data_IF_875010373459
#
_entry.id   IF_875010373459
#
_cell.length_a   1.000
_cell.length_b   1.000
_cell.length_c   1.000
_cell.angle_alpha   90.00
_cell.angle_beta   90.00
_cell.angle_gamma   90.00
#
_symmetry.space_group_name_H-M   'P 1'
#
loop_
_entity.id
_entity.type
_entity.pdbx_description
1 polymer ?
#
# COMPACT_ATOMS: atom_id res chain seq x y z
N UNK A 1 -8.31 16.61 9.30
CA UNK A 1 -7.16 17.73 8.94
C UNK A 1 -6.81 17.73 7.15
N UNK A 2 -6.99 18.60 7.05
CA UNK A 2 -6.31 19.11 5.82
C UNK A 2 -4.78 19.70 5.41
N UNK A 3 -4.27 18.77 4.40
CA UNK A 3 -2.58 19.55 4.14
C UNK A 3 -3.27 21.33 3.88
N UNK A 4 -1.51 21.81 4.27
CA UNK A 4 -1.40 23.48 3.81
C UNK A 4 -2.03 24.07 2.22
N UNK A 5 -2.16 22.70 1.43
CA UNK A 5 -2.57 22.51 -0.31
C UNK A 5 -4.03 22.25 -0.52
N UNK A 6 -4.87 22.51 0.79
CA UNK A 6 -6.17 21.78 0.58
C UNK A 6 -6.48 20.46 0.80
N UNK A 7 -5.09 19.42 0.15
CA UNK A 7 -6.05 18.32 0.35
C UNK A 7 -5.83 17.51 1.52
N UNK A 8 -6.74 16.33 1.49
CA UNK A 8 -6.68 15.22 2.68
C UNK A 8 -5.91 14.15 2.71
N UNK A 9 -4.86 13.99 3.91
CA UNK A 9 -4.01 13.23 3.92
C UNK A 9 -4.45 11.71 3.57
N UNK A 10 -4.01 11.04 3.01
CA UNK A 10 -4.55 9.42 2.68
C UNK A 10 -3.76 8.74 4.01
N UNK A 11 -5.23 7.94 4.88
CA UNK A 11 -4.79 7.44 6.26
C UNK A 11 -5.37 6.17 5.93
N UNK A 12 -3.92 5.00 6.15
CA UNK A 12 -4.13 4.06 6.11
C UNK A 12 -3.88 3.30 7.21
N UNK A 13 -4.52 2.16 7.48
CA UNK A 13 -4.73 1.08 9.12
C UNK A 13 -4.89 -0.21 8.27
N UNK A 14 -3.46 -0.68 8.95
CA UNK A 14 -3.12 -2.32 8.76
C UNK A 14 -3.60 -2.98 9.69
N UNK A 15 -4.29 -4.00 9.41
CA UNK A 15 -5.01 -4.82 10.77
C UNK A 15 -5.09 -6.39 9.79
N UNK A 16 -5.39 -7.23 10.70
CA UNK A 16 -5.38 -8.46 10.37
C UNK A 16 -4.83 -9.49 10.73
N UNK A 17 -3.93 -9.75 11.44
CA UNK A 17 -2.68 -10.68 12.18
C UNK A 17 -3.10 -10.99 13.48
N UNK A 18 -3.20 -9.75 14.35
CA UNK A 18 -2.87 -9.93 16.10
C UNK A 18 -4.44 -10.87 16.10
N UNK A 19 -3.37 -11.65 17.13
CA UNK A 19 -4.73 -13.22 17.71
C UNK A 19 -4.82 -12.67 18.81
N UNK A 20 -4.83 -11.54 19.69
CA UNK A 20 -4.99 -11.12 21.29
C UNK A 20 -6.59 -10.95 20.62
N UNK A 21 -7.36 -11.17 21.73
CA UNK A 21 -8.73 -11.02 22.38
C UNK A 21 -8.92 -8.90 21.84
N UNK A 22 -7.99 -8.52 22.06
CA UNK A 22 -8.25 -6.99 22.09
C UNK A 22 -8.03 -6.86 20.59
N UNK A 23 -7.21 -6.98 19.62
CA UNK A 23 -6.50 -7.17 18.58
C UNK A 23 -7.69 -8.05 17.72
N UNK A 24 -8.74 -8.61 17.85
CA UNK A 24 -9.57 -9.61 17.10
C UNK A 24 -10.85 -8.54 17.29
N UNK A 25 -11.14 -7.85 18.52
CA UNK A 25 -12.73 -7.13 18.73
C UNK A 25 -12.08 -5.81 17.83
N UNK A 26 -10.63 -5.20 18.16
CA UNK A 26 -10.92 -4.14 17.59
C UNK A 26 -11.09 -4.37 15.81
N UNK A 27 -10.10 -5.25 15.15
CA UNK A 27 -10.00 -5.05 13.38
C UNK A 27 -11.69 -5.66 12.91
N UNK A 28 -12.55 -6.71 14.12
CA UNK A 28 -13.98 -6.81 13.75
C UNK A 28 -14.87 -5.92 13.53
N UNK A 29 -14.70 -4.43 14.87
CA UNK A 29 -15.54 -3.66 15.15
C UNK A 29 -15.14 -2.49 13.94
N UNK A 30 -14.20 -2.23 13.27
CA UNK A 30 -14.00 -1.29 12.61
C UNK A 30 -14.19 -2.07 11.07
N UNK A 31 -14.07 -3.45 10.90
CA UNK A 31 -14.88 -3.73 9.58
C UNK A 31 -16.41 -3.84 9.84
N UNK A 32 -16.69 -4.10 10.80
CA UNK A 32 -18.10 -3.21 11.20
C UNK A 32 -18.79 -2.29 10.62
N UNK A 33 -18.18 -1.81 11.46
CA UNK A 33 -18.43 -0.28 10.83
C UNK A 33 -18.25 0.37 9.49
N UNK A 34 -17.26 -0.06 8.84
CA UNK A 34 -17.25 0.40 7.61
C UNK A 34 -18.30 -0.37 6.62
N UNK A 35 -18.56 -1.73 7.49
CA UNK A 35 -19.78 -2.37 6.42
C UNK A 35 -20.93 -2.09 6.58
N UNK A 36 -21.11 -1.37 7.79
CA UNK A 36 -22.79 -0.76 8.36
C UNK A 36 -23.16 0.77 8.04
N UNK A 37 -21.29 1.47 7.61
CA UNK A 37 -21.63 2.59 6.72
C UNK A 37 -22.15 3.81 8.19
N UNK A 38 -21.70 5.03 7.85
CA UNK A 38 -22.00 6.01 8.92
C UNK A 38 -22.99 7.13 8.62
N UNK A 39 -23.77 7.58 10.00
CA UNK A 39 -24.91 8.56 9.17
C UNK A 39 -26.40 8.36 10.52
N UNK A 40 -27.26 8.78 10.32
CA UNK A 40 -28.56 8.54 10.90
C UNK A 40 -29.01 7.49 10.28
N UNK A 41 -29.88 6.42 11.10
CA UNK A 41 -30.61 5.47 10.32
C UNK A 41 -31.39 5.85 9.30
N UNK A 42 -31.74 4.94 8.26
CA UNK A 42 -32.32 4.90 7.11
C UNK A 42 -31.17 6.16 5.96
N UNK A 43 -30.71 6.80 6.75
CA UNK A 43 -28.93 7.85 5.65
C UNK A 43 -28.08 7.40 5.44
N UNK A 44 -27.76 6.37 5.94
CA UNK A 44 -25.78 5.92 6.22
C UNK A 44 -25.10 6.32 4.97
N UNK A 45 -24.01 6.62 4.85
CA UNK A 45 -23.14 6.49 3.61
C UNK A 45 -22.28 5.87 4.08
N UNK A 46 -21.43 5.09 2.81
CA UNK A 46 -20.13 4.48 3.25
C UNK A 46 -19.13 5.48 3.69
N UNK A 47 -18.48 4.55 4.72
CA UNK A 47 -17.22 4.95 5.20
C UNK A 47 -16.15 4.58 4.54
N UNK A 48 -15.30 5.88 3.72
CA UNK A 48 -14.40 5.95 2.76
C UNK A 48 -12.41 5.83 3.43
N UNK A 49 -12.80 6.68 4.55
CA UNK A 49 -11.37 6.54 5.09
C UNK A 49 -11.51 6.44 6.74
N UNK A 50 -10.70 5.96 7.68
CA UNK A 50 -9.29 5.35 6.97
C UNK A 50 -9.68 4.21 6.18
N UNK A 51 -8.58 4.33 4.88
CA UNK A 51 -8.43 2.97 4.11
C UNK A 51 -7.72 2.16 4.93
N UNK A 52 -8.55 0.96 5.33
CA UNK A 52 -8.28 -0.45 5.98
C UNK A 52 -7.67 -1.16 4.58
N UNK A 53 -6.57 -1.87 5.35
CA UNK A 53 -5.39 -2.82 4.22
C UNK A 53 -5.44 -3.74 5.25
N UNK A 54 -6.63 -5.30 4.49
CA UNK A 54 -6.36 -6.34 5.38
C UNK A 54 -5.32 -7.20 5.65
N UNK A 55 -5.06 -7.98 6.44
CA UNK A 55 -3.25 -8.55 6.17
C UNK A 55 -3.57 -10.12 6.07
N UNK A 56 -3.80 -11.18 5.40
CA UNK A 56 -4.51 -12.21 5.01
C UNK A 56 -2.75 -13.05 5.48
N UNK A 57 -3.23 -13.86 6.20
CA UNK A 57 -1.70 -15.12 6.44
C UNK A 57 -2.78 -15.93 6.66
N UNK A 58 -2.51 -16.94 5.58
CA UNK A 58 -3.37 -18.50 5.15
C UNK A 58 -2.68 -19.59 6.37
N UNK A 59 -1.68 -19.35 7.24
CA UNK A 59 -1.89 -19.93 8.33
C UNK A 59 -2.43 -19.39 9.84
N UNK A 60 -3.22 -18.53 9.86
CA UNK A 60 -4.11 -17.55 10.48
C UNK A 60 -5.40 -17.50 9.82
N UNK A 61 -5.63 -17.11 9.03
CA UNK A 61 -7.01 -17.28 8.48
C UNK A 61 -7.36 -18.62 7.60
N UNK A 62 -8.97 -18.67 7.60
CA UNK A 62 -9.76 -19.57 7.35
C UNK A 62 -10.34 -20.58 8.34
N UNK A 63 -11.23 -21.55 7.43
CA UNK A 63 -11.76 -22.95 8.58
C UNK A 63 -10.77 -23.61 9.32
N UNK A 64 -10.86 -23.36 10.87
CA UNK A 64 -10.52 -23.98 11.85
C UNK A 64 -8.93 -23.32 12.35
N UNK A 65 -8.46 -22.24 11.59
CA UNK A 65 -7.73 -21.33 11.99
C UNK A 65 -8.07 -20.16 13.29
N UNK A 66 -6.83 -19.66 14.30
CA UNK A 66 -7.24 -18.79 15.22
C UNK A 66 -7.38 -17.59 14.97
N UNK A 67 -8.00 -16.73 13.45
CA UNK A 67 -8.37 -15.61 13.11
C UNK A 67 -9.39 -15.57 11.78
N UNK A 68 -10.15 -16.99 12.32
CA UNK A 68 -11.19 -17.48 11.34
C UNK A 68 -12.58 -16.44 11.48
N UNK A 69 -13.02 -16.01 12.93
CA UNK A 69 -13.56 -15.15 13.00
C UNK A 69 -13.32 -13.29 12.05
N UNK A 70 -12.14 -13.54 12.11
CA UNK A 70 -11.62 -12.33 11.39
C UNK A 70 -11.35 -11.80 10.53
N UNK A 71 -11.38 -13.19 9.82
CA UNK A 71 -11.49 -13.65 7.92
C UNK A 71 -12.78 -13.10 7.84
N UNK A 72 -13.71 -13.84 8.33
CA UNK A 72 -15.03 -13.92 7.69
C UNK A 72 -15.38 -12.29 7.88
N UNK A 73 -15.18 -11.77 9.05
CA UNK A 73 -16.04 -10.28 9.52
C UNK A 73 -14.86 -9.67 8.43
N UNK A 74 -14.13 -10.14 7.33
CA UNK A 74 -13.66 -9.43 6.92
C UNK A 74 -14.22 -9.69 5.00
N UNK A 75 -14.05 -10.98 4.87
CA UNK A 75 -15.25 -11.17 3.56
C UNK A 75 -16.51 -11.00 3.48
N UNK A 76 -17.19 -10.85 4.95
CA UNK A 76 -18.56 -10.15 4.84
C UNK A 76 -18.49 -8.59 4.69
N UNK A 77 -17.61 -7.95 4.79
CA UNK A 77 -17.33 -6.23 4.73
C UNK A 77 -17.12 -6.12 3.11
N UNK A 78 -16.08 -7.00 2.55
CA UNK A 78 -15.77 -7.11 1.04
C UNK A 78 -17.02 -6.97 0.24
N UNK A 79 -18.04 -8.39 0.54
CA UNK A 79 -19.01 -8.37 -0.38
C UNK A 79 -20.05 -7.24 -0.15
N UNK A 80 -20.14 -6.58 0.60
CA UNK A 80 -20.89 -5.12 0.80
C UNK A 80 -20.15 -4.18 0.22
N UNK A 81 -18.88 -3.98 0.69
CA UNK A 81 -18.81 -2.89 0.33
C UNK A 81 -17.05 -2.59 -0.52
N UNK A 82 -16.76 -3.63 -1.49
CA UNK A 82 -15.27 -3.89 -2.06
C UNK A 82 -14.13 -3.48 -0.98
N UNK A 83 -14.72 -3.77 -0.02
CA UNK A 83 -13.33 -3.36 0.93
C UNK A 83 -13.30 -4.42 2.27
N UNK A 84 -12.47 -4.28 2.93
CA UNK A 84 -10.27 -3.93 2.92
C UNK A 84 -9.95 -4.43 1.93
N UNK A 85 -9.03 -3.44 1.59
CA UNK A 85 -7.53 -4.07 0.65
C UNK A 85 -6.85 -5.19 1.08
N UNK A 86 -6.93 -6.38 0.45
CA UNK A 86 -6.62 -7.39 0.92
C UNK A 86 -5.02 -7.40 0.38
N UNK A 87 -3.88 -7.81 1.15
CA UNK A 87 -2.77 -8.29 1.44
C UNK A 87 -2.32 -9.41 1.55
N UNK A 88 -1.84 -10.36 1.16
CA UNK A 88 -1.85 -11.01 1.17
C UNK A 88 0.11 -11.15 1.67
N UNK A 89 0.37 -11.92 2.78
CA UNK A 89 2.13 -12.37 3.66
C UNK A 89 1.71 -13.49 3.23
N UNK A 90 1.38 -14.41 2.36
CA UNK A 90 1.83 -15.87 2.35
C UNK A 90 1.84 -15.91 0.73
N UNK A 91 1.96 -17.08 0.00
CA UNK A 91 2.28 -17.51 -1.47
C UNK A 91 3.45 -16.58 -1.81
N UNK A 92 3.20 -16.40 -3.89
CA UNK A 92 4.26 -15.99 -4.37
C UNK A 92 3.78 -14.24 -4.67
N UNK A 93 4.90 -13.70 -4.11
CA UNK A 93 4.88 -12.40 -4.54
C UNK A 93 5.96 -11.30 -3.84
N UNK A 94 5.86 -10.36 -4.15
CA UNK A 94 7.20 -9.46 -3.07
C UNK A 94 6.60 -9.23 -2.02
N UNK A 95 5.74 -8.79 -1.23
CA UNK A 95 5.12 -8.70 -0.04
C UNK A 95 5.42 -10.24 0.92
N UNK A 96 4.96 -11.09 -0.05
CA UNK A 96 5.20 -12.10 0.86
C UNK A 96 6.78 -12.71 0.70
N UNK A 97 7.44 -12.45 -0.17
CA UNK A 97 9.30 -12.63 -0.38
C UNK A 97 9.56 -11.94 1.02
N UNK A 98 9.20 -10.67 1.01
CA UNK A 98 9.79 -10.05 1.99
C UNK A 98 9.37 -10.16 3.81
N UNK A 99 8.08 -10.81 3.56
CA UNK A 99 7.88 -11.01 5.23
C UNK A 99 8.08 -12.25 5.55
N UNK A 100 8.57 -13.64 4.19
CA UNK A 100 9.19 -14.93 5.07
C UNK A 100 10.52 -14.26 5.02
N UNK A 101 11.45 -13.64 4.31
CA UNK A 101 12.97 -13.23 4.60
C UNK A 101 13.66 -12.93 5.80
N UNK A 102 12.37 -11.79 6.09
CA UNK A 102 12.62 -10.58 7.55
C UNK A 102 11.26 -10.14 8.44
N UNK A 103 10.60 -11.10 8.50
CA UNK A 103 9.59 -10.77 9.33
C UNK A 103 8.83 -9.70 9.39
N UNK A 104 9.01 -8.58 8.27
CA UNK A 104 8.34 -7.44 8.38
C UNK A 104 7.61 -7.45 7.38
N UNK A 105 6.66 -6.78 7.79
CA UNK A 105 5.50 -6.31 6.81
C UNK A 105 5.88 -5.44 5.85
N UNK A 106 5.47 -5.13 4.74
CA UNK A 106 5.31 -3.87 3.74
C UNK A 106 3.90 -3.57 3.65
N UNK A 107 4.04 -1.99 4.02
CA UNK A 107 2.33 -1.91 4.09
C UNK A 107 2.40 -1.09 2.72
N UNK A 108 1.09 -0.92 1.85
CA UNK A 108 1.52 0.16 0.84
C UNK A 108 1.30 1.12 1.46
N UNK A 109 1.29 2.30 0.86
CA UNK A 109 1.51 3.85 0.84
C UNK A 109 0.29 4.58 0.31
N UNK A 110 -0.72 5.03 0.83
CA UNK A 110 -1.97 5.34 -0.07
C UNK A 110 -2.69 4.31 -0.61
N UNK A 111 -2.73 4.42 -1.59
CA UNK A 111 -3.37 3.41 -2.73
C UNK A 111 -2.87 1.97 -2.56
N UNK A 112 -1.52 1.88 -3.65
CA UNK A 112 -0.57 1.07 -3.71
C UNK A 112 0.98 1.17 -4.06
N UNK A 113 1.09 1.95 -3.34
CA UNK A 113 2.45 2.28 -3.31
C UNK A 113 3.25 1.42 -2.15
N UNK A 114 3.96 0.43 -2.68
CA UNK A 114 4.84 0.09 -2.09
C UNK A 114 5.86 0.20 -1.83
N UNK A 115 6.80 0.15 -0.87
CA UNK A 115 8.39 1.12 -0.93
C UNK A 115 9.40 -0.59 -0.92
N UNK A 116 10.29 -0.11 -2.27
CA UNK A 116 11.58 -1.10 -2.39
C UNK A 116 12.29 -1.03 -1.10
N UNK A 117 12.94 -2.36 -0.71
CA UNK A 117 13.84 -2.31 0.05
C UNK A 117 14.96 -1.06 0.26
N UNK A 118 15.38 -0.57 1.24
CA UNK A 118 16.64 0.39 1.46
C UNK A 118 17.37 -0.39 2.24
N UNK A 119 18.57 -0.66 2.33
CA UNK A 119 19.23 -1.20 3.35
C UNK A 119 20.61 0.16 3.94
N UNK A 120 20.71 -0.20 5.12
CA UNK A 120 21.32 0.92 5.91
C UNK A 120 22.35 1.53 5.64
N UNK A 121 23.51 0.76 4.93
CA UNK A 121 24.34 0.96 4.31
C UNK A 121 24.69 0.79 2.70
N UNK A 122 23.83 0.23 2.16
CA UNK A 122 24.31 0.09 0.51
C UNK A 122 22.95 0.43 -0.04
N UNK A 123 22.05 1.09 0.57
CA UNK A 123 20.95 1.81 0.13
C UNK A 123 20.02 0.68 -1.06
N UNK A 124 20.02 1.09 -2.26
CA UNK A 124 18.91 -0.03 -3.05
C UNK A 124 19.34 -1.30 -2.90
N UNK A 125 20.73 -1.74 -2.83
CA UNK A 125 21.32 -3.21 -3.10
C UNK A 125 21.89 -2.85 -1.71
N UNK A 126 22.04 -4.28 -0.88
CA UNK A 126 22.77 -4.68 0.52
C UNK A 126 24.32 -4.56 -0.27
N UNK A 127 25.16 -4.37 0.67
CA UNK A 127 26.70 -4.47 0.66
C UNK A 127 27.63 -5.38 1.04
N UNK A 128 26.47 -6.30 1.83
CA UNK A 128 26.88 -7.88 2.56
C UNK A 128 25.73 -8.34 3.19
N UNK A 129 25.94 -9.48 3.43
CA UNK A 129 24.49 -10.36 4.51
C UNK A 129 24.40 -9.89 5.82
N UNK A 130 24.93 -9.10 6.21
CA UNK A 130 24.89 -8.35 7.35
C UNK A 130 24.09 -6.57 7.23
N UNK A 131 23.98 -6.56 5.97
CA UNK A 131 23.37 -5.11 5.35
C UNK A 131 21.87 -5.09 5.92
N UNK A 132 21.54 -4.37 6.87
CA UNK A 132 19.54 -4.63 7.01
C UNK A 132 18.78 -3.97 6.03
N UNK A 133 17.34 -4.55 6.16
CA UNK A 133 16.60 -3.42 5.13
C UNK A 133 15.80 -2.72 5.97
N UNK A 134 15.74 -1.49 5.98
CA UNK A 134 15.16 -0.45 6.22
C UNK A 134 13.84 -0.34 5.53
N UNK A 135 12.59 -0.84 6.43
CA UNK A 135 10.90 -0.83 6.39
C UNK A 135 10.45 0.50 6.93
N UNK A 136 11.01 1.24 8.26
CA UNK A 136 10.14 2.40 8.64
C UNK A 136 10.84 3.70 8.24
N UNK A 137 10.43 4.73 8.49
CA UNK A 137 10.47 6.12 8.39
C UNK A 137 10.60 6.46 7.00
N UNK A 138 9.97 5.76 5.79
CA UNK A 138 9.89 6.48 4.77
C UNK A 138 9.04 6.66 4.11
N UNK A 139 8.72 7.38 3.10
CA UNK A 139 7.84 8.26 2.62
C UNK A 139 7.33 8.24 1.63
N UNK A 140 6.66 8.89 0.54
CA UNK A 140 6.41 9.23 -0.52
C UNK A 140 6.77 11.18 -0.84
N UNK A 141 7.68 11.21 -1.31
CA UNK A 141 7.62 12.93 -1.82
C UNK A 141 7.17 13.94 -2.51
N UNK A 142 6.71 12.82 -3.85
CA UNK A 142 5.99 13.62 -5.18
C UNK A 142 5.78 12.50 -5.97
N UNK A 143 4.94 12.80 -6.76
CA UNK A 143 4.44 11.82 -8.16
C UNK A 143 4.65 12.71 -9.27
N UNK A 144 5.22 12.72 -10.09
CA UNK A 144 5.43 12.90 -11.88
C UNK A 144 4.89 11.91 -12.52
N UNK A 145 3.89 12.12 -13.20
CA UNK A 145 3.31 10.78 -14.26
C UNK A 145 4.06 11.59 -15.86
N UNK A 146 4.55 10.59 -16.00
CA UNK A 146 5.08 10.43 -17.59
C UNK A 146 4.25 10.49 -18.81
N UNK A 147 3.30 10.96 -19.47
CA UNK A 147 2.91 10.58 -20.58
C UNK A 147 3.81 10.36 -22.22
N UNK A 148 3.58 8.60 -21.84
CA UNK A 148 4.11 7.91 -23.04
C UNK A 148 3.90 8.44 -24.54
N UNK A 149 2.30 8.06 -24.20
CA UNK A 149 2.00 8.42 -25.92
C UNK A 149 2.44 10.03 -26.43
N UNK A 150 2.67 11.35 -25.48
CA UNK A 150 2.93 12.27 -25.85
C UNK A 150 4.65 12.38 -26.27
N UNK A 151 5.56 12.10 -25.31
CA UNK A 151 6.66 11.49 -25.68
C UNK A 151 7.38 10.64 -27.19
N UNK A 152 6.10 9.70 -27.26
CA UNK A 152 6.49 8.49 -28.60
C UNK A 152 5.57 9.88 -29.69
N UNK A 153 4.95 10.38 -29.59
CA UNK A 153 4.59 11.45 -30.84
C UNK A 153 5.87 12.41 -30.92
N UNK A 154 6.53 13.38 -29.67
CA UNK A 154 7.63 13.75 -29.86
C UNK A 154 9.02 13.35 -30.67
N UNK A 155 8.86 12.20 -30.52
CA UNK A 155 10.17 11.23 -31.42
C UNK A 155 9.93 11.47 -32.37
N UNK A 156 8.94 11.24 -32.85
CA UNK A 156 8.49 10.94 -34.28
C UNK A 156 8.50 12.39 -35.07
N UNK A 157 8.22 13.47 -34.08
CA UNK A 157 8.68 14.61 -34.82
C UNK A 157 9.32 14.73 -34.99
N UNK A 158 9.94 14.81 -34.30
CA UNK A 158 11.52 15.32 -34.01
C UNK A 158 12.56 14.16 -34.75
N UNK A 159 11.89 13.00 -35.32
CA UNK A 159 12.65 11.97 -35.78
C UNK A 159 13.70 11.58 -35.18
N UNK A 160 13.83 11.55 -33.68
CA UNK A 160 14.78 11.34 -32.79
C UNK A 160 14.29 9.73 -31.97
N UNK A 161 15.30 8.89 -31.71
CA UNK A 161 14.98 7.08 -31.04
C UNK A 161 13.99 7.60 -29.54
N UNK A 162 12.91 6.77 -29.73
CA UNK A 162 11.85 6.94 -28.69
C UNK A 162 12.90 6.89 -27.04
N UNK A 163 13.51 6.40 -26.99
CA UNK A 163 14.28 5.65 -25.37
C UNK A 163 15.24 6.62 -25.61
N UNK A 164 15.65 7.45 -26.25
CA UNK A 164 16.36 9.05 -26.31
C UNK A 164 15.53 10.10 -25.89
N UNK A 165 14.27 10.30 -26.13
CA UNK A 165 13.50 10.73 -25.85
C UNK A 165 12.54 10.81 -24.23
N UNK A 166 12.50 9.65 -23.91
CA UNK A 166 12.21 8.99 -22.77
C UNK A 166 13.38 9.24 -21.56
N UNK A 167 14.17 8.94 -21.66
CA UNK A 167 15.57 9.47 -21.08
C UNK A 167 16.09 10.81 -20.47
N UNK A 168 15.60 11.63 -21.67
CA UNK A 168 15.69 13.36 -21.06
C UNK A 168 14.67 13.73 -20.51
N UNK A 169 13.32 12.66 -20.54
CA UNK A 169 12.37 13.59 -19.46
C UNK A 169 12.37 12.79 -18.24
N UNK A 170 13.14 11.33 -18.12
CA UNK A 170 12.89 10.56 -16.94
C UNK A 170 14.31 11.38 -16.51
N UNK A 171 15.76 11.93 -16.94
CA UNK A 171 16.66 12.62 -16.02
C UNK A 171 15.98 14.02 -15.64
N UNK A 172 15.45 14.86 -16.77
CA UNK A 172 14.33 16.47 -16.00
C UNK A 172 13.54 15.72 -14.68
N UNK A 173 12.62 14.84 -14.50
CA UNK A 173 11.79 14.22 -13.61
C UNK A 173 12.90 14.27 -12.55
N UNK A 174 14.14 13.44 -12.53
CA UNK A 174 15.12 12.95 -11.42
C UNK A 174 16.02 14.60 -10.71
N UNK A 175 15.68 15.57 -11.87
CA UNK A 175 16.55 17.21 -11.55
C UNK A 175 15.25 17.56 -10.24
N UNK A 176 14.19 17.20 -10.94
CA UNK A 176 12.66 17.68 -9.59
C UNK A 176 12.92 17.18 -8.78
N UNK A 177 12.55 16.09 -8.22
CA UNK A 177 12.70 15.25 -7.17
C UNK A 177 14.20 15.70 -6.35
N UNK A 178 15.12 15.78 -6.72
CA UNK A 178 16.36 16.30 -6.05
C UNK A 178 15.64 17.98 -5.68
N UNK A 179 14.85 18.78 -6.36
CA UNK A 179 14.43 20.09 -5.82
C UNK A 179 13.47 20.13 -4.31
N UNK A 180 12.76 19.10 -4.79
CA UNK A 180 11.62 18.66 -3.51
C UNK A 180 12.09 18.71 -2.14
#
# INVERSE_FOLDING_TARGET
>A
VSSSRGDYPFITVTAGTNTSKYGKLVTISMLKVRQNGQGKEGHKKPVLFPKIVFLYDENLHGPGKPLEDVFDAGVECSAKTMYPDWLSLTGKGYVASMYKRYGKIISPMGCRAFLSPWYEKGGIHPIDENDKPVFEGRCNLGVVSLNLPMILAKSRQESKDFYDVLEHYLELIRGLHKRT
#
